data_IF_723945182131
#
_entry.id   IF_723945182131
#
_cell.length_a   1.000
_cell.length_b   1.000
_cell.length_c   1.000
_cell.angle_alpha   90.00
_cell.angle_beta   90.00
_cell.angle_gamma   90.00
#
_symmetry.space_group_name_H-M   'P 1'
#
loop_
_entity.id
_entity.type
_entity.pdbx_description
1 polymer ?
#
# COMPACT_ATOMS: atom_id res chain seq x y z
N UNK A 1 -17.46 -32.18 0.83
CA UNK A 1 -16.53 -31.77 1.60
C UNK A 1 -17.20 -30.92 3.10
N UNK A 2 -16.46 -30.86 4.25
CA UNK A 2 -16.55 -30.04 5.39
C UNK A 2 -15.86 -29.28 5.61
N UNK A 3 -15.86 -27.99 4.98
CA UNK A 3 -14.83 -27.63 4.69
C UNK A 3 -14.62 -26.08 5.29
N UNK A 4 -13.65 -25.71 6.29
CA UNK A 4 -13.62 -24.32 6.14
C UNK A 4 -13.51 -23.30 5.09
N UNK A 5 -14.15 -22.15 5.43
CA UNK A 5 -13.67 -21.14 4.05
C UNK A 5 -13.34 -19.73 4.89
N UNK A 6 -11.96 -19.30 5.30
CA UNK A 6 -11.79 -18.30 6.17
C UNK A 6 -11.52 -16.95 4.96
N UNK A 7 -11.67 -16.05 5.60
CA UNK A 7 -12.19 -14.65 5.00
C UNK A 7 -11.71 -13.32 5.87
N UNK A 8 -10.90 -12.54 5.16
CA UNK A 8 -10.19 -11.62 5.91
C UNK A 8 -10.76 -10.36 5.27
N UNK A 9 -10.74 -9.03 6.13
CA UNK A 9 -11.41 -8.03 6.00
C UNK A 9 -10.72 -7.23 6.90
N UNK A 10 -9.93 -5.82 6.14
CA UNK A 10 -9.77 -4.63 7.15
C UNK A 10 -10.82 -3.98 7.54
N UNK A 11 -11.23 -3.50 9.09
CA UNK A 11 -12.27 -3.01 9.50
C UNK A 11 -11.59 -1.59 9.72
N UNK A 12 -11.72 -0.59 10.64
CA UNK A 12 -11.48 0.94 11.10
C UNK A 12 -9.90 0.36 11.40
N UNK A 13 -9.57 1.90 10.75
CA UNK A 13 -7.91 2.42 11.24
C UNK A 13 -8.12 2.68 12.89
N UNK A 14 -8.11 2.88 13.68
CA UNK A 14 -8.25 3.33 14.61
C UNK A 14 -7.15 4.29 15.12
N UNK A 15 -6.06 4.06 14.27
CA UNK A 15 -4.64 4.91 14.56
C UNK A 15 -3.91 4.77 13.23
N UNK A 16 -3.99 6.12 12.62
CA UNK A 16 -2.69 5.73 11.14
C UNK A 16 -1.81 4.93 11.82
N UNK A 17 -1.36 3.88 10.83
CA UNK A 17 -0.11 3.31 11.12
C UNK A 17 0.68 4.21 10.54
N UNK A 18 2.05 4.12 11.49
CA UNK A 18 3.23 4.61 11.04
C UNK A 18 4.35 3.98 11.20
N UNK A 19 5.14 3.37 9.95
CA UNK A 19 6.14 2.70 9.87
C UNK A 19 7.45 3.85 10.17
N UNK A 20 8.62 3.05 10.76
CA UNK A 20 9.90 3.43 11.20
C UNK A 20 9.77 5.15 11.33
N UNK A 21 10.48 5.58 12.51
CA UNK A 21 10.41 5.47 13.52
C UNK A 21 10.11 5.03 14.98
N UNK A 22 8.94 5.52 14.63
CA UNK A 22 7.54 5.75 15.73
C UNK A 22 6.60 4.81 16.05
N UNK A 23 6.70 3.81 14.87
CA UNK A 23 5.44 2.34 14.80
C UNK A 23 4.99 2.43 15.65
N UNK A 24 3.59 3.55 15.68
CA UNK A 24 2.50 3.86 16.48
C UNK A 24 1.53 3.32 15.05
N UNK A 25 0.31 2.38 15.77
CA UNK A 25 -0.84 2.31 14.48
C UNK A 25 -1.53 1.30 15.28
N UNK A 26 -3.15 1.04 15.34
CA UNK A 26 -4.17 0.64 15.20
C UNK A 26 -5.22 0.08 14.37
N UNK A 27 -5.45 -0.81 13.43
CA UNK A 27 -5.86 -1.38 12.45
C UNK A 27 -6.77 -2.37 13.07
N UNK A 28 -8.02 -2.66 12.77
CA UNK A 28 -8.49 -3.66 13.03
C UNK A 28 -8.75 -4.42 11.91
N UNK A 29 -8.84 -5.87 11.98
CA UNK A 29 -8.88 -7.00 10.97
C UNK A 29 -9.51 -7.70 11.64
N UNK A 30 -10.85 -8.36 10.43
CA UNK A 30 -12.20 -9.18 11.02
C UNK A 30 -11.67 -10.22 10.03
N UNK A 31 -12.01 -11.58 10.60
CA UNK A 31 -11.92 -13.02 10.30
C UNK A 31 -13.16 -13.20 10.49
N UNK A 32 -13.33 -13.92 8.99
CA UNK A 32 -14.68 -14.41 9.04
C UNK A 32 -14.97 -15.59 8.52
N UNK A 33 -15.43 -17.14 9.22
CA UNK A 33 -15.45 -18.53 8.65
C UNK A 33 -16.61 -17.95 7.60
N UNK A 34 -16.97 -18.14 6.43
CA UNK A 34 -17.79 -18.53 4.84
C UNK A 34 -18.00 -19.50 4.68
N UNK A 35 -17.40 -20.45 5.43
CA UNK A 35 -17.34 -22.26 5.30
C UNK A 35 -19.07 -22.75 5.83
N UNK A 36 -18.68 -23.93 5.75
CA UNK A 36 -20.08 -24.73 6.16
C UNK A 36 -20.16 -25.77 7.67
N UNK A 37 -18.57 -25.61 7.96
CA UNK A 37 -18.73 -26.04 9.09
C UNK A 37 -17.40 -25.26 10.26
N UNK A 38 -17.60 -25.85 11.64
CA UNK A 38 -16.98 -24.97 12.28
C UNK A 38 -15.68 -24.83 12.30
N UNK A 39 -15.35 -23.91 12.10
CA UNK A 39 -13.35 -23.61 12.11
C UNK A 39 -13.08 -23.68 13.70
N UNK A 40 -11.97 -24.64 13.88
CA UNK A 40 -11.42 -24.74 15.97
C UNK A 40 -10.06 -25.30 15.59
N UNK A 41 -9.43 -23.94 15.40
CA UNK A 41 -8.00 -24.76 14.91
C UNK A 41 -6.93 -23.17 15.18
N UNK A 42 -5.94 -23.28 15.66
CA UNK A 42 -4.57 -22.10 15.74
C UNK A 42 -4.51 -21.29 14.18
N UNK A 43 -4.17 -20.36 14.13
CA UNK A 43 -4.24 -19.18 13.12
C UNK A 43 -3.08 -17.96 13.06
N UNK A 44 -2.72 -18.08 11.89
CA UNK A 44 -1.07 -17.18 12.15
C UNK A 44 -2.35 -16.22 11.10
N UNK A 45 -1.93 -14.84 11.93
CA UNK A 45 -2.45 -13.30 11.01
C UNK A 45 -0.96 -12.82 10.50
N UNK A 46 -0.44 -12.43 9.76
CA UNK A 46 0.23 -12.10 8.38
C UNK A 46 -0.03 -10.89 7.77
N UNK A 47 0.73 -9.87 8.68
CA UNK A 47 0.94 -8.40 7.65
C UNK A 47 2.11 -7.97 6.85
N UNK A 48 1.57 -7.36 6.08
CA UNK A 48 2.79 -6.82 4.73
C UNK A 48 2.48 -5.63 4.48
N UNK A 49 3.69 -4.95 4.02
CA UNK A 49 3.51 -3.60 3.16
C UNK A 49 3.91 -4.00 1.95
N UNK A 50 3.60 -3.10 1.06
CA UNK A 50 3.72 -3.25 -0.10
C UNK A 50 3.44 -1.80 -0.47
N UNK A 51 4.07 -1.48 -1.82
CA UNK A 51 4.18 -0.72 -2.94
C UNK A 51 2.85 -0.03 -3.80
N UNK A 52 2.50 -1.49 -3.93
CA UNK A 52 1.51 -1.55 -4.96
C UNK A 52 0.74 -2.72 -4.51
N UNK A 53 -0.70 -2.68 -5.50
CA UNK A 53 -1.93 -3.61 -4.83
C UNK A 53 -1.94 -5.00 -5.14
N UNK A 54 -0.93 -5.65 -5.34
CA UNK A 54 -0.37 -7.21 -5.65
C UNK A 54 0.66 -7.44 -4.09
N UNK A 55 0.16 -8.71 -3.46
CA UNK A 55 0.67 -9.28 -2.46
C UNK A 55 1.77 -10.24 -3.36
N UNK A 56 3.29 -9.78 -3.48
CA UNK A 56 4.03 -10.30 -3.99
C UNK A 56 5.01 -11.24 -2.55
N UNK A 57 4.91 -12.59 -2.43
CA UNK A 57 5.58 -13.52 -1.98
C UNK A 57 6.68 -14.13 -2.16
N UNK A 58 7.32 -14.16 -3.44
CA UNK A 58 8.44 -14.49 -3.70
C UNK A 58 9.40 -13.95 -3.19
N UNK A 59 10.51 -14.87 -3.04
CA UNK A 59 11.71 -14.32 -2.06
C UNK A 59 12.51 -13.35 -3.25
N UNK A 60 12.97 -12.52 -2.37
CA UNK A 60 13.90 -11.68 -3.21
C UNK A 60 15.14 -12.75 -3.47
N UNK A 61 15.80 -13.36 -4.85
CA UNK A 61 17.18 -13.95 -5.72
C UNK A 61 17.80 -14.71 -4.17
N UNK A 62 17.89 -16.08 -4.03
CA UNK A 62 18.67 -16.46 -3.48
C UNK A 62 20.03 -16.35 -4.17
N UNK A 63 21.14 -16.04 -3.01
CA UNK A 63 22.32 -16.30 -3.62
C UNK A 63 22.61 -17.65 -4.32
N UNK A 64 21.73 -18.58 -5.08
CA UNK A 64 21.64 -19.73 -5.82
C UNK A 64 20.89 -19.91 -6.47
N UNK A 65 19.90 -18.63 -6.96
CA UNK A 65 18.74 -18.05 -7.93
C UNK A 65 19.58 -18.11 -9.11
N UNK A 66 21.11 -18.48 -9.27
CA UNK A 66 21.83 -17.90 -10.34
C UNK A 66 21.05 -18.40 -11.94
N UNK A 67 20.36 -18.13 -12.53
CA UNK A 67 19.91 -18.06 -13.76
C UNK A 67 20.80 -18.51 -14.84
N UNK A 68 20.63 -19.76 -15.47
CA UNK A 68 21.40 -19.71 -16.80
C UNK A 68 22.13 -19.16 -17.58
N UNK A 69 21.28 -18.31 -17.72
CA UNK A 69 21.07 -16.96 -18.27
C UNK A 69 21.98 -15.34 -18.16
N UNK A 70 22.16 -15.54 -16.64
CA UNK A 70 22.84 -14.03 -16.16
C UNK A 70 21.92 -13.21 -16.04
N UNK A 71 20.41 -13.64 -15.89
CA UNK A 71 19.58 -12.58 -15.86
C UNK A 71 19.18 -12.42 -14.61
N UNK A 72 19.70 -12.32 -13.57
CA UNK A 72 19.40 -12.75 -12.12
C UNK A 72 18.16 -11.08 -11.85
N UNK A 73 17.23 -11.05 -12.14
CA UNK A 73 16.13 -10.24 -11.89
C UNK A 73 15.97 -10.15 -10.09
N UNK A 74 15.98 -9.14 -9.83
CA UNK A 74 15.91 -8.42 -8.43
C UNK A 74 14.08 -9.09 -8.34
N UNK A 75 13.88 -10.02 -7.52
CA UNK A 75 12.16 -10.30 -7.58
C UNK A 75 12.02 -9.70 -5.92
N UNK A 76 11.31 -8.50 -5.60
CA UNK A 76 11.05 -7.53 -4.79
C UNK A 76 10.60 -8.73 -3.71
N UNK A 77 9.99 -9.45 -2.66
CA UNK A 77 8.85 -9.80 -1.31
C UNK A 77 8.41 -8.51 -1.34
N UNK A 78 7.15 -8.25 -1.09
CA UNK A 78 6.72 -7.12 -0.33
C UNK A 78 6.96 -7.32 1.58
N UNK A 79 7.14 -7.07 2.13
CA UNK A 79 7.67 -6.84 3.65
C UNK A 79 6.65 -7.08 4.95
N UNK A 80 7.03 -8.10 5.28
CA UNK A 80 6.46 -9.01 5.95
C UNK A 80 6.82 -8.05 7.54
N UNK A 81 5.88 -7.29 7.86
CA UNK A 81 6.10 -6.89 9.30
C UNK A 81 5.28 -7.34 10.17
N UNK A 82 4.92 -8.12 10.50
CA UNK A 82 4.93 -9.29 11.30
C UNK A 82 3.86 -10.25 11.27
N UNK A 83 3.80 -11.19 12.69
CA UNK A 83 2.83 -11.99 12.32
C UNK A 83 2.22 -12.45 13.78
N UNK A 84 0.88 -11.88 13.75
CA UNK A 84 0.17 -12.30 14.84
C UNK A 84 -0.53 -14.04 15.01
N UNK A 85 0.05 -14.61 15.79
CA UNK A 85 -0.61 -15.84 16.23
C UNK A 85 -1.45 -15.84 17.23
N UNK A 86 -2.52 -16.92 16.86
CA UNK A 86 -3.82 -17.48 17.84
C UNK A 86 -4.18 -18.89 17.70
N UNK A 87 -3.31 -19.12 18.85
CA UNK A 87 -3.43 -20.35 19.55
C UNK A 87 -4.74 -21.35 19.08
N UNK A 88 -5.65 -20.93 19.38
CA UNK A 88 -7.22 -21.25 19.07
C UNK A 88 -7.85 -19.93 18.86
N UNK A 89 -8.87 -19.91 17.59
CA UNK A 89 -10.14 -19.48 17.19
C UNK A 89 -11.10 -20.55 16.79
N UNK A 90 -12.31 -20.34 17.89
CA UNK A 90 -13.59 -20.74 17.21
C UNK A 90 -14.35 -20.17 16.25
N UNK A 91 -14.96 -20.41 15.04
CA UNK A 91 -15.85 -19.63 14.11
C UNK A 91 -16.66 -20.49 13.45
N UNK A 92 -17.87 -20.66 14.18
CA UNK A 92 -19.03 -21.02 13.73
C UNK A 92 -19.05 -20.50 12.32
N UNK A 93 -20.20 -21.16 11.46
CA UNK A 93 -20.52 -21.29 10.39
C UNK A 93 -20.83 -19.19 10.32
N UNK A 94 -20.64 -18.32 9.16
CA UNK A 94 -20.91 -17.15 8.85
C UNK A 94 -20.59 -16.48 10.43
N UNK A 95 -19.73 -16.69 11.17
CA UNK A 95 -19.30 -15.73 12.68
C UNK A 95 -18.21 -15.12 12.22
N UNK A 96 -17.75 -14.15 12.80
CA UNK A 96 -16.47 -13.70 12.79
C UNK A 96 -15.87 -13.19 14.15
N UNK A 97 -14.40 -12.61 13.99
CA UNK A 97 -13.98 -12.34 14.99
C UNK A 97 -12.78 -11.21 14.71
N UNK A 98 -12.76 -9.89 14.98
CA UNK A 98 -11.95 -9.07 15.04
C UNK A 98 -10.91 -8.81 15.56
N UNK A 99 -9.98 -8.95 14.99
CA UNK A 99 -8.60 -8.57 15.69
C UNK A 99 -7.61 -7.21 15.95
N UNK A 100 -7.89 -6.63 16.83
CA UNK A 100 -6.64 -5.36 16.82
C UNK A 100 -5.28 -5.69 16.88
N UNK A 101 -5.01 -4.73 15.51
CA UNK A 101 -3.81 -5.27 15.15
C UNK A 101 -3.07 -3.72 16.00
N UNK A 102 -1.90 -3.81 17.13
CA UNK A 102 -1.16 -2.64 17.14
C UNK A 102 0.08 -2.74 17.18
N UNK A 103 0.36 -1.87 15.77
CA UNK A 103 1.80 -1.69 15.31
C UNK A 103 3.13 -1.56 16.86
N UNK A 104 2.66 -1.00 17.66
CA UNK A 104 3.55 -0.76 18.52
C UNK A 104 3.86 -2.18 19.53
N UNK A 105 3.36 -3.16 19.33
CA UNK A 105 3.67 -4.41 20.01
C UNK A 105 4.82 -5.74 18.87
N UNK A 106 5.32 -5.89 20.37
CA UNK A 106 5.91 -7.32 20.01
C UNK A 106 6.40 -8.29 19.16
N UNK A 107 5.10 -8.13 18.77
CA UNK A 107 4.76 -8.99 17.05
C UNK A 107 4.82 -9.03 15.67
N UNK A 108 5.33 -7.30 15.93
CA UNK A 108 5.21 -6.46 14.51
C UNK A 108 6.37 -5.63 14.76
N UNK A 109 7.60 -6.04 13.52
CA UNK A 109 8.31 -5.17 13.66
C UNK A 109 8.80 -3.46 13.53
N UNK A 110 10.06 -3.19 14.11
CA UNK A 110 9.78 -1.89 14.19
C UNK A 110 10.29 -1.10 12.59
N UNK A 111 11.71 -1.44 12.04
CA UNK A 111 12.20 -1.29 11.22
C UNK A 111 11.36 -1.69 10.00
N UNK A 112 10.58 -0.60 8.87
CA UNK A 112 10.09 -0.81 7.57
C UNK A 112 10.59 -0.39 6.37
N UNK A 113 11.34 -1.49 5.43
CA UNK A 113 12.17 -0.67 3.97
C UNK A 113 10.71 0.17 3.01
N UNK A 114 9.96 0.20 3.65
CA UNK A 114 8.54 0.71 2.40
C UNK A 114 8.65 2.24 2.99
N UNK A 115 9.10 3.05 1.88
CA UNK A 115 8.94 4.74 3.03
C UNK A 115 7.54 5.19 3.34
N UNK A 116 7.46 5.83 4.24
CA UNK A 116 6.27 6.68 4.97
C UNK A 116 5.84 7.43 3.82
N UNK A 117 4.32 7.43 3.85
CA UNK A 117 3.39 8.54 3.01
C UNK A 117 2.36 7.22 2.59
N UNK A 118 2.24 7.14 1.60
CA UNK A 118 1.25 6.05 0.75
C UNK A 118 1.89 4.50 0.56
N UNK A 119 0.80 3.61 0.99
CA UNK A 119 1.16 2.59 1.22
C UNK A 119 0.48 1.41 1.17
N UNK A 120 0.35 0.62 0.44
CA UNK A 120 -0.69 -0.69 0.52
C UNK A 120 -0.17 -1.47 2.17
N UNK A 121 -1.20 -1.87 2.72
CA UNK A 121 -1.32 -2.74 4.16
C UNK A 121 -1.94 -4.22 3.62
N UNK A 122 -1.04 -5.26 3.81
CA UNK A 122 -2.12 -6.49 3.48
C UNK A 122 -2.30 -7.34 4.34
N UNK A 123 -3.47 -8.19 5.21
CA UNK A 123 -3.50 -8.68 5.61
C UNK A 123 -3.33 -10.46 5.06
N UNK A 124 -3.31 -11.53 5.62
CA UNK A 124 -3.03 -12.65 5.18
C UNK A 124 -3.45 -13.65 6.11
N UNK A 125 -4.45 -14.72 6.38
CA UNK A 125 -4.99 -15.55 7.29
C UNK A 125 -4.19 -16.81 6.45
N UNK A 126 -3.57 -17.54 7.52
CA UNK A 126 -3.19 -18.61 7.27
C UNK A 126 -3.67 -19.87 8.38
N UNK A 127 -4.23 -20.43 7.87
CA UNK A 127 -4.87 -21.51 9.10
C UNK A 127 -3.41 -22.80 9.08
N UNK A 128 -3.48 -23.24 10.26
CA UNK A 128 -2.84 -24.16 10.99
C UNK A 128 -3.06 -25.11 9.85
N UNK A 129 -1.70 -26.10 9.50
CA UNK A 129 -1.25 -26.53 8.30
C UNK A 129 -2.49 -28.55 8.38
N UNK A 130 -3.07 -28.50 9.00
CA UNK A 130 -4.65 -29.68 8.87
C UNK A 130 -5.71 -29.33 9.01
N UNK A 131 -5.75 -28.00 8.27
CA UNK A 131 -7.16 -27.50 7.71
C UNK A 131 -7.09 -27.16 6.37
N UNK A 132 -7.94 -28.03 5.77
CA UNK A 132 -8.09 -27.70 4.00
C UNK A 132 -9.15 -26.66 3.80
N UNK A 133 -8.19 -25.12 3.67
CA UNK A 133 -9.52 -23.77 3.32
C UNK A 133 -9.82 -24.04 1.98
N UNK A 134 -11.18 -23.63 1.59
CA UNK A 134 -11.37 -24.13 0.24
C UNK A 134 -11.44 -22.84 -0.74
N UNK A 135 -10.70 -21.79 -0.49
CA UNK A 135 -10.65 -20.63 -1.09
C UNK A 135 -9.54 -19.35 -0.59
N UNK A 136 -8.16 -20.12 -0.91
CA UNK A 136 -6.98 -19.17 -0.48
C UNK A 136 -7.53 -18.08 -1.14
N UNK A 137 -8.10 -17.54 -1.90
CA UNK A 137 -8.12 -15.68 -2.68
C UNK A 137 -8.56 -14.82 -1.39
N UNK A 138 -9.50 -15.22 -0.69
CA UNK A 138 -10.16 -14.64 0.60
C UNK A 138 -10.02 -14.48 1.98
N UNK A 139 -8.75 -15.33 1.87
CA UNK A 139 -7.55 -15.05 2.99
C UNK A 139 -6.93 -14.17 2.79
N UNK A 140 -7.11 -13.00 1.80
CA UNK A 140 -6.01 -11.88 1.60
C UNK A 140 -6.97 -10.73 1.81
N UNK A 141 -6.90 -9.53 1.96
CA UNK A 141 -7.19 -8.47 1.94
C UNK A 141 -5.97 -7.48 1.75
N UNK A 142 -6.64 -6.81 1.02
CA UNK A 142 -5.61 -4.69 1.66
C UNK A 142 -6.30 -3.68 2.05
N UNK A 143 -5.48 -2.66 2.25
CA UNK A 143 -5.92 -1.27 2.67
C UNK A 143 -4.74 -0.12 2.32
N UNK A 144 -5.09 0.32 1.53
CA UNK A 144 -4.59 1.95 1.61
C UNK A 144 -4.05 2.64 2.54
N UNK A 145 -3.00 2.81 2.86
CA UNK A 145 -2.54 3.28 4.20
C UNK A 145 -2.22 4.75 3.61
N UNK A 146 -2.62 6.06 4.05
CA UNK A 146 -2.26 7.37 3.85
C UNK A 146 -1.25 7.93 5.17
N UNK A 147 -0.32 8.59 5.31
CA UNK A 147 -0.13 9.18 6.33
C UNK A 147 0.57 9.96 5.98
N UNK A 148 1.16 11.66 6.75
CA UNK A 148 2.06 12.36 6.60
C UNK A 148 1.40 13.32 5.86
N UNK A 149 1.64 14.83 5.50
CA UNK A 149 1.20 15.71 4.67
C UNK A 149 1.04 15.57 2.81
N UNK A 150 1.07 16.10 1.90
CA UNK A 150 0.80 16.22 0.20
C UNK A 150 2.13 16.18 0.24
N UNK A 151 2.99 16.15 0.48
CA UNK A 151 4.68 16.27 0.07
C UNK A 151 5.08 14.81 0.18
N UNK A 152 4.98 14.73 1.84
CA UNK A 152 5.07 13.00 1.73
C UNK A 152 4.79 11.68 1.04
N UNK A 153 3.15 12.37 1.44
CA UNK A 153 2.50 11.17 -0.04
C UNK A 153 3.10 11.55 -1.36
N UNK A 154 3.24 12.57 -2.14
CA UNK A 154 3.58 12.42 -3.37
C UNK A 154 4.54 12.01 -3.12
N UNK A 155 5.99 12.04 -2.44
CA UNK A 155 7.22 11.31 -2.17
C UNK A 155 7.18 10.03 -2.23
N UNK A 156 6.02 9.45 -1.10
CA UNK A 156 5.96 8.06 -1.58
C UNK A 156 5.50 7.79 -2.82
N UNK A 157 4.65 8.00 -3.50
CA UNK A 157 4.00 7.55 -5.04
C UNK A 157 4.99 7.70 -5.62
N UNK A 158 5.71 8.73 -6.35
CA UNK A 158 7.16 8.48 -6.91
C UNK A 158 8.32 7.88 -6.31
N UNK A 159 8.56 7.34 -5.28
CA UNK A 159 9.50 6.11 -5.10
C UNK A 159 9.15 4.82 -5.22
N UNK A 160 7.77 4.46 -4.76
CA UNK A 160 6.60 3.52 -5.54
C UNK A 160 6.89 3.23 -7.15
N UNK A 161 6.43 4.41 -7.47
CA UNK A 161 6.65 4.65 -8.95
C UNK A 161 8.14 3.58 -9.83
N UNK A 162 9.02 4.96 -9.18
CA UNK A 162 10.74 3.91 -9.09
C UNK A 162 10.54 2.78 -8.94
N UNK A 163 10.16 2.03 -8.27
CA UNK A 163 10.27 0.86 -7.73
C UNK A 163 9.15 -0.08 -8.76
N UNK A 164 8.43 0.37 -8.90
CA UNK A 164 7.01 -0.47 -9.51
C UNK A 164 7.96 -0.72 -11.73
N UNK A 165 9.27 0.48 -11.49
CA UNK A 165 9.79 0.11 -13.28
C UNK A 165 10.55 -1.60 -13.02
N UNK A 166 11.09 -1.52 -12.05
CA UNK A 166 11.91 -2.71 -11.94
C UNK A 166 11.24 -4.27 -12.00
N UNK A 167 9.42 -4.45 -11.24
CA UNK A 167 8.78 -5.14 -10.71
C UNK A 167 8.20 -6.35 -12.53
N UNK A 168 7.92 -7.55 -12.52
CA UNK A 168 7.53 -8.38 -13.46
C UNK A 168 8.90 -8.26 -14.12
N UNK A 169 10.20 -7.75 -13.75
CA UNK A 169 11.40 -8.62 -14.76
C UNK A 169 11.54 -7.10 -15.49
N UNK A 170 10.90 -5.86 -15.58
CA UNK A 170 11.30 -4.26 -15.61
C UNK A 170 12.98 -4.47 -15.18
N UNK A 171 13.84 -3.39 -16.35
CA UNK A 171 14.35 -3.35 -15.58
C UNK A 171 15.44 -2.10 -14.41
N UNK A 172 13.94 -1.92 -14.15
CA UNK A 172 13.89 -0.92 -13.01
C UNK A 172 14.67 0.53 -13.71
N UNK A 173 14.41 1.27 -13.08
CA UNK A 173 15.27 2.64 -13.07
C UNK A 173 16.75 2.86 -12.26
N UNK A 174 17.37 2.97 -13.46
CA UNK A 174 19.05 3.26 -12.73
C UNK A 174 18.98 4.42 -11.27
N UNK A 175 19.88 4.43 -10.55
CA UNK A 175 19.65 5.07 -9.67
C UNK A 175 20.41 6.58 -9.68
N UNK A 176 21.27 6.71 -11.10
CA UNK A 176 21.30 8.15 -11.62
C UNK A 176 19.85 8.89 -11.75
N UNK A 177 19.09 8.08 -12.82
CA UNK A 177 17.96 8.30 -13.35
C UNK A 177 16.64 8.70 -12.31
N UNK A 178 16.80 7.34 -11.33
CA UNK A 178 15.76 7.76 -10.26
C UNK A 178 16.50 9.44 -8.98
N UNK A 179 17.50 9.50 -8.72
CA UNK A 179 18.17 10.75 -8.48
C UNK A 179 17.09 11.68 -9.04
N UNK A 180 17.59 11.94 -10.63
CA UNK A 180 17.52 12.97 -11.24
C UNK A 180 15.56 13.04 -11.05
N UNK A 181 15.15 11.78 -11.27
CA UNK A 181 13.14 11.82 -11.84
C UNK A 181 13.07 12.87 -9.73
N UNK A 182 13.18 12.38 -8.82
CA UNK A 182 13.14 13.12 -7.82
C UNK A 182 13.62 14.08 -7.50
N UNK A 183 14.31 14.86 -8.12
CA UNK A 183 14.47 15.99 -8.02
C UNK A 183 13.93 16.98 -9.03
N UNK A 184 13.17 16.54 -10.00
CA UNK A 184 12.55 17.28 -11.02
C UNK A 184 11.22 17.16 -10.64
N UNK A 185 10.26 16.31 -9.62
CA UNK A 185 8.92 15.90 -8.93
C UNK A 185 8.78 17.08 -7.56
N UNK A 186 10.37 16.88 -6.63
CA UNK A 186 10.08 18.49 -6.21
C UNK A 186 10.43 19.20 -6.34
N UNK A 187 11.10 19.78 -7.41
CA UNK A 187 11.16 21.02 -7.72
C UNK A 187 9.98 21.38 -8.42
N UNK A 188 9.44 20.68 -9.00
CA UNK A 188 7.97 20.91 -9.56
C UNK A 188 6.55 21.40 -8.54
N UNK A 189 6.93 20.66 -7.36
CA UNK A 189 6.10 20.61 -6.25
C UNK A 189 6.38 22.17 -5.49
N UNK A 190 7.81 22.23 -5.43
CA UNK A 190 8.14 23.29 -4.31
C UNK A 190 7.97 24.59 -5.52
N UNK A 191 8.36 23.92 -6.52
CA UNK A 191 7.74 26.07 -7.74
C UNK A 191 5.91 26.46 -7.47
N UNK A 192 4.80 24.71 -7.46
CA UNK A 192 3.66 25.22 -7.64
C UNK A 192 3.51 25.63 -5.96
N UNK A 193 3.77 24.92 -4.78
CA UNK A 193 3.70 25.83 -3.83
C UNK A 193 3.51 27.37 -3.15
N UNK A 194 5.12 27.42 -3.97
CA UNK A 194 5.06 29.26 -4.18
C UNK A 194 4.62 29.70 -4.77
N UNK A 195 3.91 29.39 -5.43
CA UNK A 195 2.99 30.02 -6.64
C UNK A 195 1.70 29.95 -6.35
N UNK A 196 0.68 29.10 -5.04
CA UNK A 196 -0.08 28.68 -4.74
C UNK A 196 -0.38 30.15 -4.26
N UNK A 197 -2.02 30.29 -4.62
CA UNK A 197 -2.46 31.65 -3.28
C UNK A 197 -2.69 30.66 -2.47
N UNK A 198 -2.35 31.28 -0.95
CA UNK A 198 -2.59 31.02 0.35
C UNK A 198 -3.38 30.10 0.76
N UNK A 199 -4.47 29.61 -0.11
CA UNK A 199 -6.05 28.92 0.05
C UNK A 199 -5.94 27.55 -0.21
N UNK A 200 -4.45 26.84 -0.67
CA UNK A 200 -4.83 26.12 -1.37
C UNK A 200 -3.39 24.91 -1.61
N UNK A 201 -2.17 25.14 -0.99
CA UNK A 201 -0.83 24.44 -0.99
C UNK A 201 -1.01 22.71 -1.31
N UNK A 202 -1.56 22.28 -0.36
CA UNK A 202 -2.25 20.77 -0.66
C UNK A 202 -2.66 20.39 -2.39
N UNK A 203 -3.32 21.01 -2.74
CA UNK A 203 -4.08 21.00 -4.38
C UNK A 203 -2.55 21.36 -5.29
N UNK A 204 -1.93 22.54 -4.74
CA UNK A 204 -0.47 22.61 -5.55
C UNK A 204 0.19 21.28 -5.43
N UNK A 205 0.48 20.40 -4.51
CA UNK A 205 1.30 19.57 -4.70
C UNK A 205 0.74 18.57 -5.05
N UNK A 206 -0.56 18.21 -5.12
CA UNK A 206 -1.57 16.90 -6.07
C UNK A 206 -0.96 17.27 -7.27
N UNK A 207 -1.51 18.17 -7.62
CA UNK A 207 -1.65 19.07 -9.14
C UNK A 207 -0.45 18.39 -9.82
N UNK A 208 0.83 19.35 -8.97
CA UNK A 208 2.23 19.11 -9.64
C UNK A 208 3.04 17.96 -9.34
N UNK A 209 2.34 17.25 -8.45
CA UNK A 209 3.13 15.97 -8.42
C UNK A 209 2.39 14.87 -9.49
N UNK A 210 1.41 15.05 -9.71
CA UNK A 210 0.63 14.11 -10.85
C UNK A 210 0.91 14.41 -11.72
N UNK A 211 1.19 15.44 -12.33
CA UNK A 211 1.36 15.86 -13.96
C UNK A 211 2.95 15.71 -14.01
N UNK A 212 3.61 16.07 -13.55
CA UNK A 212 5.07 15.67 -13.24
C UNK A 212 5.53 13.99 -13.12
N UNK A 213 4.62 13.41 -12.50
CA UNK A 213 4.58 11.66 -12.77
C UNK A 213 4.12 11.11 -13.85
N UNK A 214 3.54 11.48 -14.25
CA UNK A 214 2.69 10.90 -15.68
C UNK A 214 3.72 11.16 -16.83
N UNK A 215 4.13 12.28 -16.44
CA UNK A 215 4.94 12.80 -17.45
C UNK A 215 6.33 11.86 -17.59
N UNK A 216 6.84 11.76 -16.23
CA UNK A 216 8.21 11.21 -16.54
C UNK A 216 7.75 9.19 -16.55
N UNK A 217 6.65 8.58 -15.98
CA UNK A 217 5.88 7.56 -15.67
C UNK A 217 4.77 6.95 -16.60
N UNK A 218 4.59 7.52 -17.76
CA UNK A 218 3.63 7.01 -18.77
C UNK A 218 2.79 5.91 -18.58
N UNK A 219 3.73 4.75 -18.77
CA UNK A 219 3.23 3.58 -18.40
C UNK A 219 2.45 3.28 -17.06
N UNK A 220 2.73 4.66 -15.96
CA UNK A 220 2.24 4.08 -14.60
C UNK A 220 0.93 5.01 -14.55
N UNK A 221 0.75 5.93 -15.82
CA UNK A 221 -0.71 6.58 -15.57
C UNK A 221 -1.78 6.64 -14.59
N UNK A 222 -1.98 5.07 -15.12
CA UNK A 222 -3.61 4.54 -14.51
C UNK A 222 -3.39 4.75 -13.50
N UNK A 223 -2.50 3.98 -12.83
CA UNK A 223 -2.05 3.84 -10.99
C UNK A 223 -1.82 5.00 -10.52
N UNK A 224 -1.15 5.95 -11.10
CA UNK A 224 -0.74 7.16 -10.51
C UNK A 224 -2.20 8.02 -10.33
N UNK A 225 -3.12 8.11 -11.75
CA UNK A 225 -4.11 9.05 -11.69
C UNK A 225 -5.67 8.23 -10.53
N UNK A 226 -5.32 6.81 -10.26
CA UNK A 226 -6.21 6.41 -9.03
C UNK A 226 -5.59 6.87 -7.57
N UNK A 227 -4.19 6.87 -7.58
CA UNK A 227 -3.89 7.30 -6.10
C UNK A 227 -4.39 8.80 -6.01
N UNK A 228 -4.42 9.72 -7.29
CA UNK A 228 -5.04 11.21 -7.11
C UNK A 228 -6.28 11.16 -6.72
N UNK A 229 -6.71 9.98 -7.46
CA UNK A 229 -8.55 10.61 -7.55
C UNK A 229 -8.79 9.81 -5.93
N UNK A 230 -8.24 9.06 -5.44
CA UNK A 230 -7.56 8.53 -3.77
C UNK A 230 -7.43 9.47 -2.93
N UNK A 231 -6.62 10.41 -3.18
CA UNK A 231 -6.13 11.77 -2.04
C UNK A 231 -7.27 12.60 -2.17
N UNK A 232 -7.72 13.27 -3.40
CA UNK A 232 -8.61 14.25 -3.39
C UNK A 232 -10.19 14.01 -2.66
N UNK A 233 -10.64 12.76 -2.63
CA UNK A 233 -11.71 12.19 -1.99
C UNK A 233 -11.45 12.08 -0.39
N UNK A 234 -10.11 11.60 -0.14
CA UNK A 234 -9.75 11.79 1.52
C UNK A 234 -9.66 13.48 1.66
N UNK A 235 -9.65 14.50 1.05
CA UNK A 235 -9.38 15.96 1.57
C UNK A 235 -11.45 16.46 1.54
N UNK A 236 -11.07 17.32 3.08
CA UNK A 236 -12.94 17.24 2.93
C UNK A 236 -13.33 17.81 2.48
N UNK A 237 -14.51 18.10 1.70
CA UNK A 237 -15.14 19.57 0.95
C UNK A 237 -15.04 20.51 1.41
N UNK A 238 -13.54 21.26 1.15
CA UNK A 238 -13.29 22.41 1.39
C UNK A 238 -13.21 22.93 -0.19
N UNK A 239 -12.71 24.82 -0.08
CA UNK A 239 -12.56 25.31 -1.42
C UNK A 239 -11.50 25.20 -1.71
N UNK A 240 -10.60 24.03 -1.37
CA UNK A 240 -9.56 23.13 -2.32
C UNK A 240 -9.83 22.48 -3.18
N UNK A 241 -10.83 21.83 -2.87
CA UNK A 241 -11.51 20.57 -3.67
C UNK A 241 -12.45 21.17 -5.09
N UNK A 242 -12.80 22.69 -4.37
CA UNK A 242 -13.06 23.11 -5.48
C UNK A 242 -12.54 23.88 -6.74
N UNK A 243 -11.38 24.32 -6.00
CA UNK A 243 -9.77 24.61 -6.92
C UNK A 243 -9.32 23.89 -7.92
N UNK A 244 -9.10 22.34 -7.60
CA UNK A 244 -8.64 20.93 -8.07
C UNK A 244 -9.67 21.23 -9.54
N UNK A 245 -10.90 21.40 -9.17
CA UNK A 245 -12.27 20.96 -10.36
C UNK A 245 -12.15 22.60 -11.23
N UNK A 246 -11.70 23.78 -10.62
CA UNK A 246 -11.43 24.75 -11.56
C UNK A 246 -10.45 24.86 -12.15
N UNK A 247 -9.36 24.43 -11.90
CA UNK A 247 -8.07 23.87 -12.53
C UNK A 247 -8.28 23.15 -14.29
N UNK A 248 -8.91 22.21 -13.45
CA UNK A 248 -9.19 21.32 -14.85
C UNK A 248 -10.26 22.22 -16.01
N UNK A 249 -11.08 23.01 -15.54
CA UNK A 249 -12.07 23.63 -16.50
C UNK A 249 -10.80 24.81 -17.06
N UNK A 250 -10.12 25.05 -16.78
CA UNK A 250 -9.81 26.43 -17.22
C UNK A 250 -8.73 26.36 -18.23
N UNK A 251 -8.05 24.86 -18.36
CA UNK A 251 -7.23 24.16 -19.00
C UNK A 251 -8.21 23.54 -19.77
N UNK A 252 -9.18 23.36 -20.03
CA UNK A 252 -9.96 22.63 -21.35
C UNK A 252 -10.30 24.23 -22.26
N UNK A 253 -10.32 24.73 -21.58
CA UNK A 253 -10.54 26.62 -22.43
C UNK A 253 -9.61 27.24 -23.30
N UNK A 254 -8.05 25.81 -22.83
CA UNK A 254 -6.76 27.00 -23.73
C UNK A 254 -6.07 25.97 -24.65
N UNK A 255 -7.05 25.01 -25.17
CA UNK A 255 -6.98 23.56 -26.37
C UNK A 255 -8.04 23.95 -27.05
#
# INVERSE_FOLDING_TARGET
MADANLAVKFGKVIQTPTIFPDEQGKVEVTITNQGNTDFNAPLDLKLYASTDKVLDLNNLNKIDDVSADGNDLLKGTDELLGTLKQDNITLAPGKSQTLTIDFAGSDFRTASVVAPGLYYLFAEVQPGNNITDTNLTNNRASKLITQGDAVIQWNSILLNTIEATGKNGGDGTPPPLAARQQAIVHNAIYDAVLQAPAASDQAAVVEAGYRTLIDLFPTQASTIKSLRDNFLKAIPNSEAKKMVSRLENKLLLMY
#
